data_IF_796914595368
#
_entry.id   IF_796914595368
#
_cell.length_a   1.000
_cell.length_b   1.000
_cell.length_c   1.000
_cell.angle_alpha   90.00
_cell.angle_beta   90.00
_cell.angle_gamma   90.00
#
_symmetry.space_group_name_H-M   'P 1'
#
loop_
_entity.id
_entity.type
_entity.pdbx_description
1 polymer ?
#
# COMPACT_ATOMS: atom_id res chain seq x y z
N UNK A 1 0.37 -7.21 -11.47
CA UNK A 1 0.92 -6.21 -10.02
C UNK A 1 1.45 -7.68 -8.79
N UNK A 2 2.23 -7.68 -8.85
CA UNK A 2 3.02 -8.20 -7.63
C UNK A 2 3.16 -7.40 -6.13
N UNK A 3 3.22 -8.09 -5.29
CA UNK A 3 3.59 -6.78 -3.76
C UNK A 3 4.76 -6.53 -3.66
N UNK A 4 5.64 -6.31 -4.33
CA UNK A 4 6.62 -5.64 -5.00
C UNK A 4 6.40 -4.76 -5.23
N UNK A 5 6.02 -5.25 -6.46
CA UNK A 5 5.40 -3.63 -7.61
C UNK A 5 4.92 -2.65 -6.58
N UNK A 6 3.59 -3.15 -5.95
CA UNK A 6 3.06 -2.14 -4.20
C UNK A 6 4.18 -1.59 -3.69
N UNK A 7 5.11 -2.37 -3.08
CA UNK A 7 5.73 -1.71 -2.19
C UNK A 7 6.70 -0.67 -3.05
N UNK A 8 7.35 -1.01 -4.09
CA UNK A 8 8.10 -0.02 -4.75
C UNK A 8 7.48 1.35 -5.03
N UNK A 9 5.93 1.05 -5.43
CA UNK A 9 5.27 2.02 -5.55
C UNK A 9 4.89 2.98 -3.97
N UNK A 10 4.92 2.50 -2.84
CA UNK A 10 5.04 3.14 -2.08
C UNK A 10 6.18 3.62 -1.23
N UNK A 11 7.20 2.89 -1.76
CA UNK A 11 8.75 3.30 -1.55
C UNK A 11 9.26 5.02 -2.29
N UNK A 12 8.79 4.69 -3.85
CA UNK A 12 9.50 5.79 -4.78
C UNK A 12 8.91 7.10 -5.52
N UNK A 13 7.39 6.25 -5.70
CA UNK A 13 6.64 7.36 -6.62
C UNK A 13 5.22 7.09 -5.74
N UNK A 14 5.34 7.48 -4.04
CA UNK A 14 3.99 7.96 -3.41
C UNK A 14 3.94 9.37 -3.74
N UNK A 15 3.21 10.18 -3.90
CA UNK A 15 2.49 11.30 -4.12
C UNK A 15 2.77 12.28 -3.41
N UNK A 16 1.96 11.77 -2.02
CA UNK A 16 2.22 12.63 -1.06
C UNK A 16 3.06 12.27 0.59
N UNK A 17 3.46 12.84 1.35
CA UNK A 17 4.18 12.97 2.65
C UNK A 17 4.16 11.83 2.96
N UNK A 18 5.11 11.84 4.02
CA UNK A 18 4.65 10.02 5.08
C UNK A 18 3.67 10.42 5.73
N UNK A 19 2.67 9.04 5.38
CA UNK A 19 1.38 9.02 6.42
C UNK A 19 1.50 7.90 6.84
N UNK A 20 0.68 7.47 8.04
CA UNK A 20 0.81 6.31 9.07
C UNK A 20 0.42 5.57 8.50
N UNK A 21 -0.69 5.79 6.96
CA UNK A 21 -1.50 4.59 6.37
C UNK A 21 0.06 4.14 5.85
N UNK A 22 0.64 5.03 4.62
CA UNK A 22 1.50 4.76 3.92
C UNK A 22 2.83 3.85 4.27
N UNK A 23 3.19 4.30 5.85
CA UNK A 23 4.00 3.48 6.79
C UNK A 23 3.39 1.57 6.81
N UNK A 24 2.14 1.79 7.06
CA UNK A 24 1.19 0.43 7.47
C UNK A 24 1.51 -0.67 6.07
N UNK A 25 1.19 0.74 4.76
CA UNK A 25 0.84 -0.23 3.61
C UNK A 25 2.90 -1.18 3.43
N UNK A 26 3.77 -0.17 3.94
CA UNK A 26 4.63 -0.61 3.69
C UNK A 26 4.69 -2.19 4.08
N UNK A 27 4.65 -1.65 5.90
CA UNK A 27 4.68 -3.13 6.38
C UNK A 27 4.32 -4.13 6.03
N UNK A 28 2.92 -3.91 5.81
CA UNK A 28 1.96 -4.90 5.26
C UNK A 28 2.58 -5.76 3.96
N UNK A 29 3.38 -4.95 3.02
CA UNK A 29 4.10 -5.40 1.31
C UNK A 29 5.11 -6.40 2.15
N UNK A 30 6.22 -6.02 3.13
CA UNK A 30 7.56 -6.73 3.42
C UNK A 30 6.87 -7.68 3.91
N UNK A 31 5.63 -7.86 5.35
CA UNK A 31 5.66 -9.09 5.96
C UNK A 31 4.73 -10.09 5.03
N UNK A 32 4.52 -10.39 3.80
CA UNK A 32 3.66 -10.56 2.65
C UNK A 32 4.93 -11.40 2.33
N UNK A 33 5.83 -10.16 1.63
CA UNK A 33 7.01 -10.60 1.24
C UNK A 33 7.86 -12.00 1.78
N UNK A 34 7.92 -11.74 3.48
CA UNK A 34 8.50 -12.61 4.29
C UNK A 34 7.59 -14.03 4.37
N UNK A 35 6.12 -14.03 3.60
CA UNK A 35 5.63 -15.15 3.74
C UNK A 35 4.72 -15.08 5.20
N UNK A 36 5.05 -13.97 6.24
CA UNK A 36 4.62 -13.90 6.88
C UNK A 36 3.06 -14.00 7.44
N UNK A 37 2.28 -12.78 6.52
CA UNK A 37 0.89 -12.68 5.88
C UNK A 37 0.94 -13.19 4.62
N UNK A 38 -1.01 -13.19 4.33
CA UNK A 38 -1.33 -13.39 2.77
C UNK A 38 -1.49 -12.51 2.42
N UNK A 39 -1.32 -12.49 0.70
CA UNK A 39 -1.21 -10.93 0.00
C UNK A 39 -2.68 -10.16 -0.04
N UNK A 40 -3.78 -10.59 0.50
CA UNK A 40 -5.06 -9.79 1.12
C UNK A 40 -4.72 -8.96 2.16
N UNK A 41 -3.70 -8.97 2.63
CA UNK A 41 -3.15 -7.70 3.66
C UNK A 41 -2.83 -6.86 3.28
N UNK A 42 -1.55 -7.26 2.68
CA UNK A 42 -1.21 -5.64 1.68
C UNK A 42 -2.15 -5.19 0.66
N UNK A 43 -2.84 -5.87 0.35
CA UNK A 43 -3.87 -5.25 -0.97
C UNK A 43 -4.80 -3.99 -0.16
N UNK A 44 -5.21 -4.83 1.31
CA UNK A 44 -6.12 -3.90 2.27
C UNK A 44 -5.66 -2.65 2.57
N UNK A 45 -3.54 -2.70 3.49
CA UNK A 45 -3.20 -1.99 3.42
C UNK A 45 -2.70 -0.73 2.60
N UNK A 46 -2.81 -1.16 1.26
CA UNK A 46 -2.85 -0.48 0.08
C UNK A 46 -3.53 0.90 -0.40
N UNK A 47 -4.66 -0.31 -0.48
CA UNK A 47 -6.17 0.61 -0.28
C UNK A 47 -6.27 2.01 0.55
N UNK A 48 -6.01 1.34 1.89
CA UNK A 48 -6.14 2.35 2.71
C UNK A 48 -5.08 3.60 2.82
N UNK A 49 -4.08 3.12 2.11
CA UNK A 49 -2.88 4.30 1.71
C UNK A 49 -3.87 5.39 0.79
N UNK A 50 -4.16 4.55 -0.47
CA UNK A 50 -4.65 5.77 -1.18
C UNK A 50 -5.89 6.22 -1.39
N UNK A 51 -6.75 5.74 -0.10
CA UNK A 51 -7.73 6.34 0.26
C UNK A 51 -7.56 7.76 1.09
N UNK A 52 -6.57 7.62 1.95
CA UNK A 52 -5.92 8.51 2.36
C UNK A 52 -4.85 9.91 2.02
N UNK A 53 -4.22 9.20 0.75
CA UNK A 53 -3.74 10.11 -0.50
C UNK A 53 -4.40 10.58 -0.82
N UNK A 54 -6.05 10.54 -1.34
CA UNK A 54 -6.69 10.84 -1.92
C UNK A 54 -6.53 10.57 -3.55
N UNK A 55 -5.77 9.66 -3.49
CA UNK A 55 -4.95 9.05 -4.98
C UNK A 55 -5.95 7.46 -5.61
N UNK A 56 -7.05 7.27 -4.99
CA UNK A 56 -7.76 5.70 -5.08
C UNK A 56 -8.68 6.45 -6.50
N UNK A 57 -8.19 6.53 -7.51
CA UNK A 57 -8.80 6.56 -8.81
C UNK A 57 -10.12 5.32 -9.13
N UNK A 58 -11.61 5.52 -8.52
CA UNK A 58 -12.56 4.59 -8.19
C UNK A 58 -13.59 4.84 -7.73
N UNK A 59 -13.44 5.86 -6.79
CA UNK A 59 -14.07 6.01 -5.56
C UNK A 59 -14.83 6.83 -5.77
N UNK A 60 -15.73 6.83 -6.95
CA UNK A 60 -16.44 8.17 -7.63
C UNK A 60 -18.12 7.43 -7.66
N UNK A 61 -18.59 7.58 -6.35
CA UNK A 61 -19.77 7.68 -5.95
C UNK A 61 -21.18 9.05 -6.16
#
# INVERSE_FOLDING_TARGET
MSVSDAADVLLRDWPTPASKTRLAAIAACLAVIRGEKPPRVARQAFIVAAKDARILLGEQI
#
